data_IF_259877380984
#
_entry.id   IF_259877380984
#
_cell.length_a   1.000
_cell.length_b   1.000
_cell.length_c   1.000
_cell.angle_alpha   90.00
_cell.angle_beta   90.00
_cell.angle_gamma   90.00
#
_symmetry.space_group_name_H-M   'P 1'
#
loop_
_entity.id
_entity.type
_entity.pdbx_description
1 polymer ?
#
# COMPACT_ATOMS: atom_id res chain seq x y z
N UNK A 1 -30.43 8.83 -18.85
CA UNK A 1 -29.01 8.08 -18.83
C UNK A 1 -28.06 8.95 -17.70
N UNK A 2 -28.05 8.15 -16.45
CA UNK A 2 -27.01 8.25 -15.75
C UNK A 2 -25.39 8.69 -16.15
N UNK A 3 -24.87 9.25 -16.44
CA UNK A 3 -23.04 9.14 -16.51
C UNK A 3 -22.94 8.65 -14.90
N UNK A 4 -22.47 7.68 -14.71
CA UNK A 4 -21.75 7.00 -14.03
C UNK A 4 -20.17 7.95 -13.98
N UNK A 5 -19.82 8.80 -12.70
CA UNK A 5 -18.61 9.76 -12.66
C UNK A 5 -17.72 8.54 -12.33
N UNK A 6 -17.09 8.18 -13.27
CA UNK A 6 -15.79 7.65 -12.80
C UNK A 6 -15.03 8.37 -11.44
N UNK A 7 -15.73 7.57 -10.42
CA UNK A 7 -14.95 8.19 -9.55
C UNK A 7 -13.79 7.20 -9.14
N UNK A 8 -12.85 7.77 -9.65
CA UNK A 8 -11.26 7.11 -9.24
C UNK A 8 -10.92 7.71 -7.43
N UNK A 9 -11.75 6.56 -6.65
CA UNK A 9 -11.57 6.70 -5.68
C UNK A 9 -10.24 6.04 -5.37
N UNK A 10 -9.53 6.58 -5.07
CA UNK A 10 -7.64 5.51 -4.40
C UNK A 10 -7.54 5.40 -3.14
N UNK A 11 -8.49 4.00 -3.46
CA UNK A 11 -8.20 3.21 -2.40
C UNK A 11 -7.06 2.41 -2.15
N UNK A 12 -6.13 3.01 -0.96
CA UNK A 12 -5.24 2.65 -0.36
C UNK A 12 -4.70 1.16 -0.20
N UNK A 13 -5.93 0.04 0.69
CA UNK A 13 -6.51 -0.92 0.97
C UNK A 13 -5.94 -1.63 -0.59
N UNK A 14 -6.58 -1.50 -1.19
CA UNK A 14 -6.07 -2.21 -3.06
C UNK A 14 -5.01 -2.09 -3.63
N UNK A 15 -4.49 -0.30 -3.37
CA UNK A 15 -3.52 -0.22 -3.67
C UNK A 15 -2.27 -1.12 -3.05
N UNK A 16 -2.25 -1.61 -1.68
CA UNK A 16 -1.34 -2.41 -0.92
C UNK A 16 -1.59 -3.43 -0.96
N UNK A 17 -2.74 -4.19 -1.67
CA UNK A 17 -2.21 -5.50 -2.06
C UNK A 17 -2.00 -5.82 -3.40
N UNK A 18 -2.19 -4.99 -4.22
CA UNK A 18 -1.14 -5.13 -5.58
C UNK A 18 0.13 -4.94 -5.16
N UNK A 19 0.66 -3.76 -4.59
CA UNK A 19 1.87 -3.82 -4.17
C UNK A 19 2.76 -5.10 -3.76
N UNK A 20 1.66 -5.85 -2.64
CA UNK A 20 2.49 -7.23 -2.15
C UNK A 20 2.12 -8.10 -2.93
N UNK A 21 1.32 -8.21 -4.07
CA UNK A 21 1.19 -9.34 -4.83
C UNK A 21 2.27 -9.37 -6.19
N UNK A 22 2.71 -8.20 -6.50
CA UNK A 22 3.95 -7.45 -7.28
C UNK A 22 5.31 -8.11 -6.40
N UNK A 23 5.93 -7.77 -5.41
CA UNK A 23 6.84 -8.16 -4.54
C UNK A 23 6.92 -9.87 -4.76
N UNK A 24 5.67 -10.01 -4.16
CA UNK A 24 5.55 -11.76 -4.36
C UNK A 24 6.21 -11.82 -5.56
N UNK A 25 5.42 -11.67 -6.51
CA UNK A 25 5.66 -12.21 -7.85
C UNK A 25 7.20 -12.16 -8.57
N UNK A 26 7.78 -11.57 -8.10
CA UNK A 26 9.41 -10.84 -7.79
C UNK A 26 10.07 -11.87 -7.32
N UNK A 27 9.48 -12.44 -6.11
CA UNK A 27 10.50 -13.13 -5.03
C UNK A 27 10.19 -14.42 -5.90
N UNK A 28 8.95 -14.79 -6.35
CA UNK A 28 9.06 -15.95 -7.33
C UNK A 28 9.34 -15.74 -8.69
N UNK A 29 10.11 -14.98 -9.04
CA UNK A 29 10.65 -14.87 -10.00
C UNK A 29 12.50 -15.45 -9.77
N UNK A 30 12.79 -15.14 -8.28
CA UNK A 30 14.27 -15.33 -7.87
C UNK A 30 14.68 -13.26 -7.90
N UNK A 31 13.62 -12.67 -8.36
CA UNK A 31 14.69 -11.13 -8.53
C UNK A 31 14.58 -10.83 -7.03
N UNK A 32 14.12 -11.29 -5.83
CA UNK A 32 14.16 -10.79 -4.32
C UNK A 32 14.47 -12.11 -3.92
N UNK A 33 15.38 -11.95 -2.52
CA UNK A 33 15.75 -12.89 -1.79
C UNK A 33 14.68 -12.68 -0.21
N UNK A 34 14.53 -13.31 0.16
CA UNK A 34 13.69 -13.61 1.45
C UNK A 34 13.70 -12.47 2.25
N UNK A 35 14.96 -11.64 2.40
CA UNK A 35 15.25 -10.55 3.53
C UNK A 35 14.99 -9.56 2.67
N UNK A 36 15.15 -9.16 1.22
CA UNK A 36 14.95 -8.05 0.47
C UNK A 36 13.31 -7.77 0.31
N UNK A 37 12.10 -8.72 0.41
CA UNK A 37 11.29 -8.78 0.38
C UNK A 37 10.36 -8.68 1.86
N UNK A 38 11.20 -8.74 2.87
CA UNK A 38 10.68 -8.59 3.97
C UNK A 38 11.40 -6.96 4.05
N UNK A 39 12.06 -6.66 3.38
CA UNK A 39 12.43 -5.02 3.73
C UNK A 39 11.71 -4.64 2.91
N UNK A 40 11.15 -4.81 1.62
CA UNK A 40 10.10 -3.63 0.57
C UNK A 40 8.76 -4.06 1.19
N UNK A 41 8.65 -5.39 2.00
CA UNK A 41 6.72 -5.40 2.99
C UNK A 41 6.91 -3.91 4.03
N UNK A 42 7.68 -3.95 4.46
CA UNK A 42 7.77 -2.96 5.97
C UNK A 42 8.22 -1.44 5.16
N UNK A 43 9.02 -1.14 4.24
CA UNK A 43 8.40 -0.23 3.49
C UNK A 43 7.46 0.21 2.80
N UNK A 44 7.08 -0.66 2.28
CA UNK A 44 5.70 -0.92 1.83
C UNK A 44 4.40 -0.57 2.53
N UNK A 45 4.66 -0.93 4.06
CA UNK A 45 3.70 -0.99 5.28
C UNK A 45 3.96 0.70 5.64
N UNK A 46 5.11 0.92 5.91
CA UNK A 46 5.56 2.70 6.39
C UNK A 46 4.69 3.37 4.97
N UNK A 47 4.88 3.20 3.76
CA UNK A 47 4.00 4.05 2.69
C UNK A 47 2.43 3.88 3.02
N UNK A 48 1.66 2.90 2.90
CA UNK A 48 0.19 2.87 3.46
C UNK A 48 0.35 3.42 4.53
N UNK A 49 1.02 3.49 5.96
CA UNK A 49 0.70 4.27 6.97
C UNK A 49 0.61 5.69 6.58
N UNK A 50 1.83 6.08 5.98
CA UNK A 50 1.91 7.45 5.28
C UNK A 50 0.39 7.89 4.54
N UNK A 51 0.11 7.31 3.82
CA UNK A 51 -0.91 7.60 2.75
C UNK A 51 -2.43 7.41 3.27
N UNK A 52 -2.60 6.45 4.28
CA UNK A 52 -3.58 6.80 5.69
C UNK A 52 -4.32 7.54 5.77
N UNK A 53 -2.74 7.77 6.65
CA UNK A 53 -2.95 9.74 7.55
C UNK A 53 -2.93 10.63 6.62
N UNK A 54 -2.98 10.13 5.34
CA UNK A 54 -3.10 11.51 4.65
C UNK A 54 -4.48 11.62 3.93
N UNK A 55 -5.05 10.68 3.93
CA UNK A 55 -6.41 10.36 3.22
C UNK A 55 -7.18 10.77 4.62
N UNK A 56 -6.94 10.27 5.80
CA UNK A 56 -7.69 10.20 6.93
C UNK A 56 -8.17 11.38 7.22
N UNK A 57 -7.22 12.14 7.52
CA UNK A 57 -6.92 13.87 7.61
C UNK A 57 -6.43 14.20 9.20
N UNK A 58 -6.56 12.77 9.83
CA UNK A 58 -6.05 12.58 11.06
C UNK A 58 -5.21 11.78 11.85
N UNK A 59 -3.53 12.86 11.38
CA UNK A 59 -2.64 12.19 12.28
C UNK A 59 -2.62 12.66 13.66
N UNK A 60 -3.20 11.75 14.41
CA UNK A 60 -2.99 11.64 15.43
C UNK A 60 -2.68 10.38 15.85
N UNK A 61 -1.28 10.10 16.62
CA UNK A 61 -1.38 9.37 17.99
C UNK A 61 0.23 8.86 17.92
N UNK A 62 1.09 9.06 19.15
CA UNK A 62 0.42 8.94 20.49
C UNK A 62 1.09 10.09 21.41
N UNK A 63 0.34 10.13 22.49
CA UNK A 63 0.73 10.58 23.83
C UNK A 63 -0.52 11.32 24.15
N UNK A 64 -1.18 11.25 25.18
CA UNK A 64 -0.87 10.50 26.83
C UNK A 64 -1.83 9.67 27.36
#
# INVERSE_FOLDING_TARGET
MRCAVVTYNFDAERWRENQRALLAARRERGELSDAELAAAIEELDRKYDEMVARLDGTFQLPGR
#
